data_IF_944516332788
#
_entry.id   IF_944516332788
#
_cell.length_a   1.000
_cell.length_b   1.000
_cell.length_c   1.000
_cell.angle_alpha   90.00
_cell.angle_beta   90.00
_cell.angle_gamma   90.00
#
_symmetry.space_group_name_H-M   'P 1'
#
loop_
_entity.id
_entity.type
_entity.pdbx_description
1 polymer ?
#
# COMPACT_ATOMS: atom_id res chain seq x y z
N UNK A 1 23.82 15.41 -11.20
CA UNK A 1 22.77 14.47 -11.87
C UNK A 1 22.96 13.71 -12.95
N UNK A 2 22.50 12.28 -12.45
CA UNK A 2 23.10 11.11 -13.36
C UNK A 2 21.77 10.90 -14.50
N UNK A 3 21.80 10.87 -15.68
CA UNK A 3 21.13 10.33 -16.97
C UNK A 3 21.83 9.13 -17.57
N UNK A 4 20.40 8.21 -17.06
CA UNK A 4 20.30 6.81 -17.88
C UNK A 4 18.99 6.46 -18.58
N UNK A 5 19.43 5.46 -19.24
CA UNK A 5 17.82 4.56 -20.17
C UNK A 5 17.94 3.54 -19.20
N UNK A 6 16.56 3.45 -19.15
CA UNK A 6 16.00 2.00 -18.24
C UNK A 6 14.64 1.69 -19.27
N UNK A 7 14.83 0.32 -19.49
CA UNK A 7 13.56 -0.27 -20.76
C UNK A 7 12.97 0.98 -21.63
N UNK A 8 14.25 1.68 -22.19
CA UNK A 8 13.80 2.96 -23.22
C UNK A 8 13.07 3.70 -22.98
N UNK A 9 12.78 3.97 -21.42
CA UNK A 9 12.70 5.73 -20.58
C UNK A 9 13.74 6.07 -20.22
N UNK A 10 14.07 7.77 -20.74
CA UNK A 10 15.12 8.78 -19.89
C UNK A 10 14.62 8.77 -18.41
N UNK A 11 15.85 8.03 -17.28
CA UNK A 11 15.76 8.51 -16.02
C UNK A 11 16.99 9.83 -15.84
N UNK A 12 16.40 10.68 -15.05
CA UNK A 12 17.12 11.76 -14.47
C UNK A 12 17.37 11.57 -12.96
N UNK A 13 18.83 11.61 -12.49
CA UNK A 13 18.17 11.13 -11.17
C UNK A 13 19.46 12.00 -10.48
N UNK A 14 18.26 12.34 -9.64
CA UNK A 14 18.79 13.72 -8.68
C UNK A 14 18.97 13.43 -7.37
N UNK A 15 20.41 13.44 -6.87
CA UNK A 15 20.64 13.59 -5.38
C UNK A 15 19.87 14.33 -4.46
N UNK A 16 19.46 14.23 -3.27
CA UNK A 16 18.60 14.47 -2.50
C UNK A 16 18.62 14.41 -1.20
N UNK A 17 18.75 15.45 -0.18
CA UNK A 17 18.67 14.62 1.74
C UNK A 17 18.06 13.54 1.53
N UNK A 18 18.55 12.77 2.45
CA UNK A 18 17.81 10.77 2.99
C UNK A 18 16.48 12.01 3.75
N UNK A 19 15.43 11.18 3.23
CA UNK A 19 13.98 11.06 4.14
C UNK A 19 13.49 9.78 4.03
N UNK A 20 14.25 9.00 4.30
CA UNK A 20 14.16 7.78 5.04
C UNK A 20 15.07 7.13 6.15
N UNK A 21 15.08 6.71 7.09
CA UNK A 21 15.67 6.09 7.96
C UNK A 21 16.32 6.94 9.28
N UNK A 22 15.67 8.35 9.13
CA UNK A 22 16.54 9.30 9.79
C UNK A 22 15.34 9.64 10.97
N UNK A 23 15.60 10.47 12.21
CA UNK A 23 14.42 11.11 12.71
C UNK A 23 13.56 12.17 12.17
N UNK A 24 12.09 11.79 12.75
CA UNK A 24 10.81 12.71 12.64
C UNK A 24 11.14 13.75 11.97
N UNK A 25 11.76 14.87 13.26
CA UNK A 25 12.08 16.31 12.93
C UNK A 25 12.98 16.77 11.56
N UNK A 26 14.07 16.06 11.64
CA UNK A 26 14.98 15.76 10.48
C UNK A 26 14.48 15.63 8.81
N UNK A 27 13.70 14.47 8.86
CA UNK A 27 12.64 14.07 8.04
C UNK A 27 11.71 15.13 7.81
N UNK A 28 11.51 15.84 8.49
CA UNK A 28 10.28 17.01 8.19
C UNK A 28 10.71 17.95 7.21
N UNK A 29 12.04 18.52 7.94
CA UNK A 29 13.23 19.43 6.90
C UNK A 29 13.46 19.07 5.95
N UNK A 30 13.52 17.74 5.67
CA UNK A 30 14.08 17.65 4.51
C UNK A 30 13.31 17.37 3.14
N UNK A 31 12.10 16.50 3.88
CA UNK A 31 10.66 16.70 3.07
C UNK A 31 10.27 19.07 2.11
N UNK A 32 10.50 19.31 3.18
CA UNK A 32 9.94 20.71 2.92
C UNK A 32 11.36 21.09 1.91
N UNK A 33 12.66 20.72 2.13
CA UNK A 33 13.67 21.41 0.93
C UNK A 33 13.87 20.71 -0.28
N UNK A 34 13.21 19.31 -0.23
CA UNK A 34 13.14 18.36 -1.09
C UNK A 34 12.82 19.30 -2.55
N UNK A 35 11.93 19.84 -3.06
CA UNK A 35 10.95 20.29 -4.00
C UNK A 35 12.09 21.55 -4.08
N UNK A 36 12.24 22.23 -3.44
CA UNK A 36 13.47 23.51 -4.05
C UNK A 36 15.00 22.88 -4.55
N UNK A 37 15.98 21.78 -3.84
CA UNK A 37 16.66 21.17 -4.35
C UNK A 37 16.18 20.73 -5.44
N UNK A 38 15.77 19.68 -6.17
CA UNK A 38 14.82 19.42 -6.79
C UNK A 38 14.63 20.33 -8.27
N UNK A 39 14.04 21.38 -8.14
CA UNK A 39 14.00 22.88 -8.83
C UNK A 39 15.75 23.01 -9.22
N UNK A 40 16.19 23.51 -8.35
CA UNK A 40 17.96 23.88 -8.49
C UNK A 40 18.61 22.85 -9.09
N UNK A 41 18.56 21.17 -9.29
CA UNK A 41 18.89 20.80 -9.98
C UNK A 41 18.63 20.36 -11.47
N UNK A 42 17.48 20.65 -11.41
CA UNK A 42 16.50 20.35 -12.65
C UNK A 42 16.92 21.32 -13.73
N UNK A 43 16.96 22.69 -13.07
CA UNK A 43 17.40 24.14 -14.07
C UNK A 43 18.99 24.30 -14.38
N UNK A 44 19.67 23.56 -13.26
CA UNK A 44 21.43 23.32 -13.40
C UNK A 44 21.43 22.14 -14.69
N UNK A 45 20.12 21.36 -14.95
CA UNK A 45 20.34 20.10 -15.47
C UNK A 45 20.34 20.29 -17.36
N UNK A 46 20.16 19.50 -18.26
CA UNK A 46 19.64 19.45 -19.81
C UNK A 46 18.43 19.11 -19.43
N UNK A 47 17.40 19.41 -18.42
CA UNK A 47 16.28 18.45 -18.57
C UNK A 47 15.10 18.99 -19.67
N UNK A 48 14.53 18.33 -20.52
CA UNK A 48 13.75 18.90 -21.62
C UNK A 48 12.95 19.71 -20.93
N UNK A 49 12.33 20.78 -19.79
CA UNK A 49 10.90 21.23 -19.68
C UNK A 49 9.98 21.97 -20.51
N UNK A 50 10.49 22.06 -21.19
CA UNK A 50 9.55 23.14 -22.49
C UNK A 50 8.96 21.79 -23.30
N UNK A 51 9.89 20.75 -23.58
CA UNK A 51 9.12 19.32 -24.46
C UNK A 51 8.22 18.86 -23.51
N UNK A 52 7.91 18.98 -22.37
CA UNK A 52 7.06 18.31 -21.97
C UNK A 52 5.54 18.61 -21.48
N UNK A 53 5.26 17.41 -22.58
CA UNK A 53 3.59 17.48 -22.85
C UNK A 53 2.70 17.09 -21.94
N UNK A 54 3.13 16.70 -20.64
CA UNK A 54 2.41 16.49 -19.10
C UNK A 54 3.05 16.38 -18.09
N UNK A 55 3.06 16.50 -16.95
CA UNK A 55 3.52 16.10 -15.82
C UNK A 55 2.76 15.26 -15.21
N UNK A 56 3.30 13.85 -14.71
CA UNK A 56 2.48 13.15 -13.45
C UNK A 56 3.71 12.75 -12.50
N UNK A 57 3.11 13.29 -11.15
CA UNK A 57 4.10 13.20 -10.14
C UNK A 57 2.76 12.02 -9.25
N UNK A 58 4.20 11.81 -8.19
CA UNK A 58 3.75 10.56 -7.34
C UNK A 58 3.75 12.00 -6.03
N UNK A 59 2.55 11.53 -5.25
CA UNK A 59 2.92 12.53 -3.37
C UNK A 59 3.24 11.82 -2.76
N UNK A 60 4.48 11.45 -2.46
CA UNK A 60 4.85 10.81 -0.87
C UNK A 60 5.00 11.86 0.37
N UNK A 61 4.61 13.28 -0.06
CA UNK A 61 4.98 14.35 0.86
C UNK A 61 3.58 15.80 0.44
N UNK A 62 3.18 16.13 0.97
CA UNK A 62 2.51 17.53 0.64
C UNK A 62 3.13 18.72 0.30
N UNK A 63 4.66 18.86 -0.10
CA UNK A 63 5.74 19.97 -0.59
C UNK A 63 5.95 20.12 -1.88
N UNK A 64 5.54 19.48 -2.93
CA UNK A 64 5.63 19.29 -4.26
C UNK A 64 5.01 20.53 -5.28
N UNK A 65 4.04 21.11 -4.49
CA UNK A 65 3.34 21.88 -5.49
C UNK A 65 4.18 23.10 -6.07
N UNK A 66 5.36 23.58 -5.65
CA UNK A 66 5.74 24.74 -5.88
C UNK A 66 7.01 24.35 -6.74
N UNK A 67 7.24 23.48 -7.05
CA UNK A 67 8.09 22.37 -7.94
C UNK A 67 7.84 22.68 -9.07
N UNK A 68 6.11 21.50 -8.84
CA UNK A 68 5.02 21.36 -9.99
C UNK A 68 4.57 22.73 -10.57
N UNK A 69 4.64 23.72 -9.68
CA UNK A 69 3.96 25.06 -10.46
C UNK A 69 4.61 25.33 -11.39
N UNK A 70 6.21 25.36 -11.21
CA UNK A 70 7.59 26.00 -11.97
C UNK A 70 7.36 25.42 -13.02
N UNK A 71 7.31 23.92 -13.41
CA UNK A 71 7.66 23.27 -14.36
C UNK A 71 6.60 23.53 -15.30
N UNK A 72 5.08 23.36 -14.55
CA UNK A 72 3.34 23.47 -15.55
C UNK A 72 3.79 24.96 -15.94
N UNK A 73 4.15 25.89 -15.19
CA UNK A 73 4.24 27.47 -16.16
C UNK A 73 5.35 27.57 -16.85
N UNK A 74 6.09 26.57 -16.81
CA UNK A 74 7.48 26.87 -17.66
C UNK A 74 7.08 26.01 -19.36
N UNK A 75 6.32 25.00 -19.38
CA UNK A 75 5.74 23.91 -20.11
C UNK A 75 4.39 24.35 -20.76
N UNK A 76 3.71 24.59 -19.93
CA UNK A 76 2.23 24.71 -20.18
C UNK A 76 1.62 23.53 -20.42
N UNK A 77 1.75 22.45 -19.62
CA UNK A 77 1.43 21.29 -19.80
C UNK A 77 0.34 20.79 -18.88
N UNK A 78 -0.65 20.01 -18.83
CA UNK A 78 -1.53 19.51 -18.69
C UNK A 78 -0.86 18.41 -16.96
N UNK A 79 -1.38 18.71 -15.95
CA UNK A 79 -0.59 18.03 -14.48
C UNK A 79 -1.73 16.95 -14.12
N UNK A 80 -1.31 15.80 -13.46
CA UNK A 80 -1.43 14.67 -12.86
C UNK A 80 -1.19 14.58 -11.66
N UNK A 81 -1.88 14.76 -10.69
CA UNK A 81 -1.59 13.98 -9.52
C UNK A 81 -1.69 12.85 -8.74
N UNK A 82 -0.83 12.05 -8.70
CA UNK A 82 -1.27 10.35 -7.65
C UNK A 82 -1.33 10.55 -6.50
N UNK A 83 -2.33 10.46 -6.01
CA UNK A 83 -2.82 11.16 -4.43
C UNK A 83 -2.84 9.86 -3.71
N UNK A 84 -1.82 9.29 -2.97
CA UNK A 84 -2.07 7.60 -2.28
C UNK A 84 -2.38 8.08 -0.76
N UNK A 85 -1.69 9.08 0.05
CA UNK A 85 -2.05 9.38 1.52
C UNK A 85 -3.08 10.81 1.38
N UNK A 86 -3.72 11.06 2.05
CA UNK A 86 -3.97 11.87 2.46
C UNK A 86 -3.99 12.64 4.15
N UNK A 87 -2.63 13.15 3.32
CA UNK A 87 -2.29 14.06 4.48
C UNK A 87 -2.76 15.59 4.66
N UNK A 88 -2.99 16.62 5.79
CA UNK A 88 -2.90 15.90 7.39
C UNK A 88 -3.89 14.95 8.32
N UNK A 89 -5.07 14.64 7.32
CA UNK A 89 -6.02 13.31 8.05
C UNK A 89 -5.58 12.71 8.46
N UNK A 90 -4.89 12.08 7.99
CA UNK A 90 -4.77 10.40 8.26
C UNK A 90 -3.76 10.63 9.92
N UNK A 91 -2.82 11.77 9.98
CA UNK A 91 -2.12 11.60 11.02
C UNK A 91 -2.87 12.50 12.17
N UNK A 92 -3.88 13.00 12.14
CA UNK A 92 -4.74 13.58 12.97
C UNK A 92 -5.73 12.11 13.09
N UNK A 93 -6.33 11.24 12.15
CA UNK A 93 -6.95 10.02 12.69
C UNK A 93 -5.99 9.04 13.74
N UNK A 94 -5.09 9.41 13.51
CA UNK A 94 -3.83 8.09 14.13
C UNK A 94 -3.74 8.95 15.91
N UNK A 95 -4.26 9.98 15.89
CA UNK A 95 -3.80 10.76 17.18
C UNK A 95 -2.19 11.10 17.43
N UNK A 96 -1.60 11.17 15.92
CA UNK A 96 -0.24 11.85 15.40
C UNK A 96 -0.32 13.45 15.69
N UNK A 97 -1.29 14.28 15.26
CA UNK A 97 -1.46 15.25 14.89
C UNK A 97 -3.04 15.57 15.76
N UNK A 98 -3.18 16.80 16.44
CA UNK A 98 -4.26 17.54 17.02
C UNK A 98 -4.71 18.66 16.23
N UNK A 99 -6.15 19.18 15.96
CA UNK A 99 -6.78 20.28 15.49
C UNK A 99 -5.61 21.45 15.70
N UNK A 100 -4.75 21.62 15.55
CA UNK A 100 -3.78 22.92 16.41
C UNK A 100 -3.27 23.79 14.94
N UNK A 101 -2.42 25.02 15.17
CA UNK A 101 -1.62 25.58 13.94
C UNK A 101 -1.12 24.93 13.05
N UNK A 102 -0.50 24.09 13.63
CA UNK A 102 0.41 23.17 12.71
C UNK A 102 -0.76 22.31 11.63
N UNK A 103 -1.74 21.68 12.42
CA UNK A 103 -2.57 21.05 11.32
C UNK A 103 -2.78 21.66 10.00
N UNK A 104 -3.60 22.98 10.67
CA UNK A 104 -4.18 23.68 9.62
C UNK A 104 -3.10 24.66 8.72
N UNK A 105 -1.67 24.53 9.41
CA UNK A 105 -0.43 24.65 8.27
C UNK A 105 -0.30 23.86 7.26
N UNK A 106 -0.33 22.61 7.26
CA UNK A 106 0.08 21.11 6.83
C UNK A 106 -1.52 20.98 5.58
N UNK A 107 -2.48 21.29 6.27
CA UNK A 107 -3.96 21.56 5.18
C UNK A 107 -4.02 22.55 4.27
N UNK A 108 -3.06 23.52 4.50
CA UNK A 108 -2.75 24.49 3.80
C UNK A 108 -2.12 24.45 2.13
N UNK A 109 -0.82 23.63 2.99
CA UNK A 109 0.38 23.33 1.96
C UNK A 109 -0.27 22.30 1.26
N UNK A 110 -0.82 21.33 2.06
CA UNK A 110 -1.40 20.30 0.74
C UNK A 110 -2.52 20.83 -0.27
N UNK A 111 -3.40 21.79 0.27
CA UNK A 111 -4.27 22.40 -0.65
C UNK A 111 -3.77 23.16 -1.34
N UNK A 112 -2.53 23.55 -1.05
CA UNK A 112 -1.76 24.49 -2.47
C UNK A 112 -1.23 23.60 -3.46
N UNK A 113 -0.95 22.59 -3.09
CA UNK A 113 -0.36 21.32 -3.80
C UNK A 113 -1.51 20.78 -4.77
N UNK A 114 -2.42 20.34 -4.12
CA UNK A 114 -3.88 19.97 -4.93
C UNK A 114 -4.03 21.39 -5.91
N UNK A 115 -4.30 22.50 -5.50
CA UNK A 115 -4.25 23.52 -6.58
C UNK A 115 -3.44 23.82 -7.84
N UNK A 116 -2.31 23.12 -7.75
CA UNK A 116 -1.44 23.38 -8.97
C UNK A 116 -1.96 21.98 -9.89
N UNK A 117 -2.69 20.96 -9.48
CA UNK A 117 -3.01 19.45 -10.23
C UNK A 117 -3.96 20.00 -11.30
N UNK A 118 -4.51 19.61 -12.36
CA UNK A 118 -5.78 19.42 -13.20
C UNK A 118 -6.47 18.21 -12.73
N UNK A 119 -6.06 17.23 -12.74
CA UNK A 119 -6.50 15.84 -12.37
C UNK A 119 -5.35 15.22 -11.25
N UNK A 120 -6.34 14.83 -10.31
CA UNK A 120 -6.03 13.93 -8.94
C UNK A 120 -6.43 12.87 -8.93
N UNK A 121 -5.79 11.76 -9.20
CA UNK A 121 -6.04 10.45 -8.71
C UNK A 121 -6.29 10.06 -7.45
N UNK A 122 -6.94 9.55 -6.63
CA UNK A 122 -7.26 9.20 -5.16
C UNK A 122 -7.32 7.86 -5.27
N UNK A 123 -6.76 6.93 -4.25
CA UNK A 123 -6.44 5.61 -4.11
C UNK A 123 -8.01 4.82 -3.82
N UNK A 124 -8.99 4.95 -3.54
CA UNK A 124 -10.18 4.78 -3.37
C UNK A 124 -11.63 5.75 -3.57
N UNK A 125 -12.62 5.53 -3.30
CA UNK A 125 -13.45 6.11 -3.22
C UNK A 125 -13.93 7.03 -2.40
N UNK A 126 -14.14 6.12 -1.23
CA UNK A 126 -13.96 6.73 0.06
C UNK A 126 -12.88 8.07 0.29
N UNK A 127 -11.77 8.09 -0.13
CA UNK A 127 -10.84 9.76 -0.32
C UNK A 127 -11.41 10.61 -1.22
N UNK A 128 -12.35 10.35 -1.92
CA UNK A 128 -12.88 11.40 -3.09
C UNK A 128 -13.90 12.71 -2.45
N UNK A 129 -14.46 12.18 -1.16
CA UNK A 129 -14.74 12.87 -0.16
C UNK A 129 -14.05 14.28 0.24
N UNK A 130 -12.64 13.83 0.80
CA UNK A 130 -11.53 14.79 1.22
C UNK A 130 -11.75 15.94 0.20
N UNK A 131 -11.47 15.55 -1.04
CA UNK A 131 -11.49 16.62 -2.18
C UNK A 131 -12.44 17.58 -3.12
N UNK A 132 -13.74 17.44 -2.44
CA UNK A 132 -15.24 18.08 -2.98
C UNK A 132 -15.10 19.28 -3.20
N UNK A 133 -14.26 20.14 -2.68
CA UNK A 133 -14.52 21.65 -2.56
C UNK A 133 -13.30 22.06 -3.68
N UNK A 134 -12.19 21.09 -3.99
CA UNK A 134 -11.34 20.86 -4.89
C UNK A 134 -11.72 20.72 -6.31
N UNK A 135 -12.70 19.74 -6.67
CA UNK A 135 -13.37 19.38 -7.87
C UNK A 135 -14.14 20.48 -8.48
N UNK A 136 -15.21 20.92 -7.48
CA UNK A 136 -16.08 22.21 -8.06
C UNK A 136 -15.12 23.16 -8.86
N UNK A 137 -13.78 23.25 -8.52
CA UNK A 137 -13.31 24.44 -9.14
C UNK A 137 -13.10 24.10 -10.64
N UNK A 138 -13.51 24.90 -11.90
CA UNK A 138 -13.35 24.39 -13.08
C UNK A 138 -12.37 23.95 -14.09
N UNK A 139 -12.45 23.37 -14.70
CA UNK A 139 -11.17 22.11 -15.37
C UNK A 139 -10.92 21.22 -14.38
N UNK A 140 -11.62 20.94 -13.25
CA UNK A 140 -10.71 19.75 -12.72
C UNK A 140 -11.13 18.94 -12.57
N UNK A 141 -10.49 17.41 -12.52
CA UNK A 141 -11.02 16.49 -12.28
C UNK A 141 -10.45 15.69 -11.59
N UNK A 142 -10.92 14.64 -10.79
CA UNK A 142 -11.18 13.95 -9.62
C UNK A 142 -11.56 12.86 -9.92
N UNK A 143 -10.52 11.43 -10.27
CA UNK A 143 -10.80 10.07 -10.37
C UNK A 143 -10.44 8.91 -8.93
N UNK A 144 -10.73 7.89 -9.09
CA UNK A 144 -10.03 6.84 -8.21
C UNK A 144 -9.06 6.23 -9.03
N UNK A 145 -7.91 6.27 -8.96
CA UNK A 145 -6.90 5.32 -9.90
C UNK A 145 -6.44 4.47 -8.29
N UNK A 146 -6.59 3.26 -8.73
CA UNK A 146 -6.63 2.11 -7.72
C UNK A 146 -4.45 2.13 -7.77
N UNK A 147 -4.06 1.45 -6.32
CA UNK A 147 -2.61 1.11 -6.54
C UNK A 147 -2.67 -0.04 -7.46
N UNK A 148 -1.29 -0.22 -7.90
CA UNK A 148 -1.28 -1.06 -8.94
C UNK A 148 0.02 -1.53 -8.14
N UNK A 149 0.63 -3.02 -9.23
CA UNK A 149 1.62 -3.99 -9.30
C UNK A 149 2.20 -4.06 -10.31
N UNK A 150 3.16 -4.06 -11.06
CA UNK A 150 4.03 -4.85 -12.06
C UNK A 150 4.10 -6.10 -11.94
N UNK A 151 4.18 -7.16 -13.28
CA UNK A 151 4.25 -8.41 -12.85
C UNK A 151 5.99 -8.81 -12.88
N UNK A 152 5.97 -9.09 -11.32
CA UNK A 152 7.51 -9.30 -10.86
C UNK A 152 7.77 -10.45 -11.74
N UNK A 153 9.75 -10.10 -11.66
CA UNK A 153 10.32 -11.30 -12.16
C UNK A 153 9.66 -12.28 -10.94
N UNK A 154 9.95 -13.68 -10.61
CA UNK A 154 9.92 -14.46 -10.52
C UNK A 154 10.88 -14.89 -9.83
N UNK A 155 11.85 -14.92 -8.75
CA UNK A 155 13.26 -15.65 -8.78
C UNK A 155 12.31 -16.93 -7.37
N UNK A 156 13.49 -18.10 -7.05
CA UNK A 156 12.85 -19.02 -6.38
C UNK A 156 13.55 -18.60 -5.18
N UNK A 157 12.29 -18.61 -4.14
CA UNK A 157 12.59 -18.21 -2.53
C UNK A 157 13.61 -18.98 -2.03
N UNK A 158 13.93 -18.00 -0.87
CA UNK A 158 15.23 -18.33 -0.14
C UNK A 158 14.70 -19.53 1.05
N UNK A 159 13.66 -19.24 1.40
CA UNK A 159 12.59 -20.14 2.25
C UNK A 159 12.19 -21.67 1.96
N UNK A 160 12.68 -22.47 2.65
CA UNK A 160 12.14 -23.73 2.26
C UNK A 160 11.06 -24.22 3.62
N UNK A 161 9.96 -24.97 3.63
CA UNK A 161 9.08 -25.06 4.56
C UNK A 161 9.51 -26.58 4.98
N UNK A 162 9.98 -27.03 4.38
CA UNK A 162 9.76 -28.89 3.94
C UNK A 162 10.78 -29.46 4.79
N UNK A 163 11.70 -28.77 6.40
CA UNK A 163 12.10 -29.35 7.42
C UNK A 163 11.71 -28.21 8.55
N UNK A 164 10.60 -27.68 8.62
CA UNK A 164 10.04 -27.38 9.36
C UNK A 164 8.57 -27.68 9.80
N UNK A 165 7.99 -27.25 11.15
CA UNK A 165 6.85 -27.59 11.89
C UNK A 165 5.74 -27.12 11.20
N UNK A 166 6.15 -26.23 9.97
CA UNK A 166 5.25 -25.74 8.39
C UNK A 166 5.03 -27.19 7.31
N UNK A 167 5.66 -27.97 7.45
CA UNK A 167 5.60 -28.93 6.55
C UNK A 167 4.47 -29.79 6.25
N UNK A 168 3.44 -29.44 4.69
CA UNK A 168 2.42 -29.87 4.98
C UNK A 168 1.20 -29.60 4.98
N UNK A 169 0.89 -28.24 5.92
CA UNK A 169 0.31 -27.61 6.25
C UNK A 169 -0.45 -26.41 5.17
N UNK A 170 -1.35 -26.28 5.67
CA UNK A 170 -2.02 -24.82 5.29
C UNK A 170 -1.76 -23.96 5.39
N UNK A 171 -1.02 -23.16 4.71
CA UNK A 171 -0.59 -21.82 5.10
C UNK A 171 -0.97 -20.69 5.34
N UNK A 172 -1.09 -20.10 6.17
CA UNK A 172 -2.01 -18.72 6.39
C UNK A 172 -0.64 -17.58 6.49
N UNK A 173 -0.54 -16.64 5.46
CA UNK A 173 1.08 -15.84 5.07
C UNK A 173 0.73 -14.62 5.62
N UNK A 174 1.46 -13.99 6.41
CA UNK A 174 1.65 -12.22 6.51
C UNK A 174 3.01 -11.80 6.44
N UNK A 175 2.62 -10.87 5.20
CA UNK A 175 3.94 -10.26 4.60
C UNK A 175 4.32 -8.66 4.42
N UNK A 176 5.15 -8.33 5.42
CA UNK A 176 5.33 -6.93 5.29
C UNK A 176 5.95 -6.31 6.42
N UNK A 177 5.66 -4.95 6.62
CA UNK A 177 5.68 -4.31 8.06
C UNK A 177 4.60 -4.92 9.07
N UNK A 178 5.41 -5.52 10.30
CA UNK A 178 4.63 -5.81 11.86
C UNK A 178 4.89 -4.82 12.52
N UNK A 179 4.29 -3.34 12.49
CA UNK A 179 4.17 -2.08 13.31
C UNK A 179 3.17 -2.58 14.44
N UNK A 180 2.68 -1.19 14.67
CA UNK A 180 2.03 -1.02 15.73
C UNK A 180 0.22 -1.07 15.34
N UNK A 181 0.37 -0.44 13.85
CA UNK A 181 -0.64 0.22 13.23
C UNK A 181 -1.51 -1.12 12.21
N UNK A 182 -0.47 -2.17 12.71
CA UNK A 182 -1.21 -3.51 12.29
C UNK A 182 -2.08 -4.33 12.79
N UNK A 183 -1.84 -3.99 14.58
CA UNK A 183 -2.90 -4.79 15.67
C UNK A 183 -2.60 -6.05 15.13
N UNK A 184 -1.34 -6.88 14.88
CA UNK A 184 -1.13 -8.10 14.66
C UNK A 184 -1.39 -8.63 16.06
N UNK A 185 -1.64 -8.12 16.97
CA UNK A 185 -1.47 -9.41 18.27
C UNK A 185 -3.25 -10.57 18.22
N UNK A 186 -4.24 -10.56 17.74
CA UNK A 186 -5.09 -10.96 17.08
C UNK A 186 -4.54 -11.83 16.04
N UNK A 187 -3.59 -11.95 14.97
CA UNK A 187 -2.98 -12.99 14.28
C UNK A 187 -2.14 -14.26 15.28
N UNK A 188 -1.37 -13.66 16.37
CA UNK A 188 -0.93 -14.85 17.10
C UNK A 188 -2.23 -15.53 17.81
N UNK A 189 -3.06 -14.46 18.76
CA UNK A 189 -4.27 -15.68 19.46
C UNK A 189 -4.89 -15.99 18.39
N UNK A 190 -5.25 -16.47 17.26
CA UNK A 190 -5.45 -17.16 15.84
C UNK A 190 -4.95 -18.23 15.75
N UNK A 191 -3.73 -18.06 15.76
CA UNK A 191 -2.46 -18.92 15.79
C UNK A 191 -2.72 -20.01 17.04
N UNK A 192 -2.91 -19.54 18.03
CA UNK A 192 -3.08 -19.99 19.19
C UNK A 192 -4.27 -21.03 19.44
N UNK A 193 -5.45 -19.89 18.96
CA UNK A 193 -6.72 -20.80 18.92
C UNK A 193 -7.01 -22.07 18.12
N UNK A 194 -5.82 -21.57 16.79
CA UNK A 194 -6.13 -22.80 15.86
C UNK A 194 -5.00 -24.21 16.25
N UNK A 195 -4.01 -24.30 17.35
CA UNK A 195 -2.72 -24.95 17.32
C UNK A 195 -3.14 -26.61 17.66
N UNK A 196 -3.87 -27.13 17.75
CA UNK A 196 -4.65 -28.43 18.01
C UNK A 196 -4.80 -28.55 16.43
N UNK A 197 -5.23 -27.99 15.06
CA UNK A 197 -5.50 -27.81 14.16
C UNK A 197 -4.19 -28.53 13.54
N UNK A 198 -3.32 -29.41 13.03
CA UNK A 198 -1.94 -30.11 12.57
C UNK A 198 -1.78 -30.03 11.03
N UNK A 199 -2.93 -29.25 10.26
CA UNK A 199 -2.99 -29.38 9.03
C UNK A 199 -2.85 -27.56 9.08
N UNK A 200 -2.67 -26.44 10.03
CA UNK A 200 -2.91 -25.48 9.61
C UNK A 200 -1.79 -24.58 9.89
N UNK A 201 -0.98 -24.19 9.62
CA UNK A 201 0.35 -22.82 10.12
C UNK A 201 0.31 -21.86 9.53
N UNK A 202 0.94 -20.89 10.32
CA UNK A 202 1.16 -19.55 10.51
C UNK A 202 2.51 -19.26 9.65
N UNK A 203 2.86 -18.16 8.98
CA UNK A 203 3.95 -17.95 8.57
C UNK A 203 4.27 -16.38 8.45
N UNK A 204 5.10 -15.91 8.78
CA UNK A 204 5.11 -14.17 9.52
C UNK A 204 6.68 -13.54 8.44
N UNK A 205 6.30 -12.92 7.76
CA UNK A 205 7.64 -11.96 6.61
C UNK A 205 7.91 -11.33 6.85
N UNK A 206 8.47 -10.22 7.13
CA UNK A 206 9.17 -8.85 7.59
C UNK A 206 9.71 -8.57 8.71
N UNK A 207 9.43 -7.32 8.59
CA UNK A 207 9.88 -6.35 9.46
C UNK A 207 9.25 -5.35 10.58
N UNK A 208 9.80 -4.65 11.49
CA UNK A 208 8.95 -4.00 12.23
C UNK A 208 9.29 -3.95 13.72
N UNK A 209 8.46 -2.38 14.03
CA UNK A 209 8.66 -2.66 15.59
C UNK A 209 8.13 -3.68 16.67
N UNK A 210 7.07 -4.50 15.80
CA UNK A 210 6.24 -5.36 16.59
C UNK A 210 6.88 -6.99 16.46
N UNK A 211 7.78 -6.84 15.94
CA UNK A 211 8.60 -8.14 15.60
C UNK A 211 8.47 -8.86 17.29
N UNK A 212 9.74 -8.47 17.83
CA UNK A 212 10.33 -9.07 18.69
C UNK A 212 8.84 -9.52 20.14
N UNK A 213 8.04 -8.49 20.39
CA UNK A 213 6.78 -8.83 21.12
C UNK A 213 6.06 -10.09 20.41
N UNK A 214 5.79 -10.02 19.21
CA UNK A 214 5.18 -10.99 18.62
C UNK A 214 5.61 -12.41 18.81
N UNK A 215 6.75 -12.49 18.58
CA UNK A 215 7.72 -13.44 19.09
C UNK A 215 7.86 -13.92 20.47
N UNK A 216 8.11 -13.36 20.94
CA UNK A 216 7.70 -13.40 22.62
C UNK A 216 6.50 -13.94 22.95
N UNK A 217 5.68 -13.53 22.83
CA UNK A 217 4.04 -13.85 22.75
C UNK A 217 3.35 -15.46 22.13
N UNK A 218 4.02 -15.54 21.07
CA UNK A 218 4.08 -17.12 20.53
C UNK A 218 4.97 -17.99 20.77
N UNK A 219 6.35 -17.84 22.08
CA UNK A 219 6.56 -18.19 22.57
C UNK A 219 6.41 -18.63 23.76
N UNK A 220 5.51 -17.64 24.82
CA UNK A 220 5.03 -17.63 25.83
C UNK A 220 3.81 -18.65 25.77
N UNK A 221 2.92 -18.67 24.90
CA UNK A 221 1.85 -19.69 24.39
C UNK A 221 2.18 -20.69 23.73
N UNK A 222 3.92 -21.16 23.69
CA UNK A 222 4.54 -22.48 23.32
C UNK A 222 3.52 -22.88 21.94
N UNK A 223 3.63 -21.85 20.88
CA UNK A 223 3.01 -21.94 19.81
C UNK A 223 4.03 -22.98 18.90
N UNK A 224 3.59 -24.00 18.46
CA UNK A 224 4.36 -24.75 17.01
C UNK A 224 3.94 -24.89 15.85
N UNK A 225 3.03 -24.16 15.72
CA UNK A 225 2.35 -24.16 14.30
C UNK A 225 2.58 -22.47 13.51
N UNK A 226 3.40 -21.82 14.14
CA UNK A 226 3.95 -20.19 13.69
C UNK A 226 5.39 -20.29 13.15
N UNK A 227 6.06 -19.37 12.36
CA UNK A 227 7.38 -18.73 12.46
C UNK A 227 7.49 -17.35 11.88
N UNK A 228 8.52 -17.41 12.59
CA UNK A 228 8.98 -15.93 11.61
C UNK A 228 10.11 -16.03 11.00
N UNK A 229 9.91 -15.31 10.07
CA UNK A 229 11.72 -14.84 9.15
C UNK A 229 11.27 -13.00 8.88
N UNK A 230 12.53 -13.02 8.79
CA UNK A 230 13.06 -11.34 8.30
C UNK A 230 12.53 -11.45 7.04
N UNK A 231 12.28 -9.61 6.74
CA UNK A 231 12.20 -9.50 5.31
C UNK A 231 13.26 -10.44 3.80
N UNK A 232 12.61 -10.97 2.57
CA UNK A 232 13.28 -11.36 1.94
C UNK A 232 13.51 -9.98 1.04
N UNK A 233 13.90 -10.24 -0.29
CA UNK A 233 14.03 -9.88 -1.85
C UNK A 233 12.27 -9.69 -2.32
N UNK A 234 12.35 -8.52 -2.83
CA UNK A 234 10.31 -8.76 -3.33
C UNK A 234 10.59 -9.73 -4.65
N UNK A 235 11.80 -10.31 -5.28
CA UNK A 235 11.63 -10.92 -6.47
C UNK A 235 11.34 -12.59 -5.91
N UNK A 236 11.80 -12.61 -4.57
CA UNK A 236 11.57 -14.13 -4.16
C UNK A 236 9.45 -14.36 -3.73
N UNK A 237 9.19 -13.15 -3.50
CA UNK A 237 7.65 -12.99 -3.08
C UNK A 237 7.26 -14.13 -3.76
N UNK A 238 6.78 -14.10 -5.20
CA UNK A 238 5.76 -14.74 -6.19
C UNK A 238 6.02 -16.55 -5.55
N UNK A 239 7.49 -16.67 -5.80
CA UNK A 239 7.57 -18.57 -5.41
C UNK A 239 7.07 -18.76 -4.08
N UNK A 240 7.55 -17.68 -3.01
CA UNK A 240 6.85 -18.17 -1.13
C UNK A 240 5.22 -18.29 -1.71
N UNK A 241 4.99 -17.28 -2.03
CA UNK A 241 2.94 -17.53 -2.04
C UNK A 241 2.73 -18.49 -2.90
N UNK A 242 3.38 -19.17 -3.50
CA UNK A 242 3.02 -20.07 -4.15
C UNK A 242 2.86 -21.68 -3.36
N UNK A 243 3.50 -21.71 -2.68
CA UNK A 243 3.72 -22.58 -0.94
C UNK A 243 2.46 -21.90 -0.05
N UNK A 244 1.46 -21.09 -0.12
CA UNK A 244 1.06 -20.44 0.51
C UNK A 244 -0.30 -20.52 0.23
N UNK A 245 -1.27 -20.64 1.02
CA UNK A 245 -2.89 -20.71 0.80
C UNK A 245 -3.92 -19.65 1.47
N UNK A 246 -3.38 -19.15 2.34
CA UNK A 246 -4.09 -17.96 2.90
C UNK A 246 -3.57 -16.37 2.92
N UNK A 247 -3.42 -15.33 2.28
CA UNK A 247 -3.27 -14.21 2.89
C UNK A 247 -3.99 -13.49 3.99
N UNK A 248 -2.79 -12.81 5.57
CA UNK A 248 -3.24 -12.92 5.93
C UNK A 248 -3.32 -10.97 6.31
N UNK A 249 -4.08 -10.31 6.33
CA UNK A 249 -4.36 -8.58 6.64
C UNK A 249 -5.24 -8.16 8.15
N UNK A 250 -4.44 -7.58 8.56
CA UNK A 250 -4.51 -6.97 10.17
C UNK A 250 -4.24 -5.62 10.15
N UNK A 251 -5.30 -4.66 11.01
CA UNK A 251 -5.30 -3.32 10.75
C UNK A 251 -5.65 -2.87 12.45
N UNK A 252 -4.86 -2.40 13.37
CA UNK A 252 -5.34 -1.31 14.48
C UNK A 252 -6.47 -1.38 14.44
N UNK A 253 -7.30 -1.50 15.94
CA UNK A 253 -9.08 -0.63 15.41
C UNK A 253 -8.90 0.62 15.61
N UNK A 254 -7.92 1.23 15.76
CA UNK A 254 -8.12 2.53 15.33
C UNK A 254 -8.04 3.35 14.81
N UNK A 255 -6.87 2.42 13.58
CA UNK A 255 -6.68 2.98 12.18
C UNK A 255 -7.79 3.44 11.67
N UNK A 256 -8.13 4.40 10.97
CA UNK A 256 -9.31 4.85 10.11
C UNK A 256 -8.40 5.05 8.84
N UNK A 257 -8.39 4.12 7.94
CA UNK A 257 -7.21 3.99 6.62
C UNK A 257 -8.72 3.84 5.68
N UNK A 258 -8.33 4.23 4.67
CA UNK A 258 -9.46 4.59 3.44
C UNK A 258 -8.23 3.90 2.56
N UNK A 259 -6.94 3.19 2.84
CA UNK A 259 -6.22 2.90 1.25
C UNK A 259 -6.59 1.15 1.25
N UNK A 260 -6.25 0.98 0.13
CA UNK A 260 -5.92 -0.80 -0.34
C UNK A 260 -4.58 -1.10 0.45
N UNK A 261 -4.34 -1.76 1.12
CA UNK A 261 -2.46 -2.19 1.58
C UNK A 261 -2.17 -2.64 0.35
N UNK A 262 -0.94 -2.34 0.03
CA UNK A 262 -0.37 -3.42 -0.99
C UNK A 262 -0.10 -4.80 -0.82
N UNK A 263 0.01 -5.30 0.30
CA UNK A 263 0.14 -6.72 0.53
C UNK A 263 -1.81 -7.47 -0.09
N UNK A 264 -2.50 -6.72 -0.04
CA UNK A 264 -3.59 -7.22 -0.67
C UNK A 264 -3.60 -7.20 -2.04
N UNK A 265 -3.18 -6.43 -3.10
CA UNK A 265 -2.87 -6.58 -4.39
C UNK A 265 -2.07 -7.61 -4.53
N UNK A 266 -0.80 -8.39 -3.92
CA UNK A 266 0.30 -8.71 -3.83
C UNK A 266 -0.29 -10.22 -3.79
N UNK A 267 -1.42 -10.59 -2.71
CA UNK A 267 -2.12 -11.54 -2.86
C UNK A 267 -3.05 -12.15 -3.47
N UNK A 268 -3.61 -11.16 -4.10
CA UNK A 268 -4.86 -11.01 -5.78
C UNK A 268 -3.99 -11.64 -6.95
N UNK A 269 -2.72 -10.86 -6.44
CA UNK A 269 -1.99 -11.36 -8.15
C UNK A 269 -1.32 -12.73 -7.83
N UNK A 270 -1.51 -13.33 -6.46
CA UNK A 270 -0.82 -14.43 -6.08
C UNK A 270 -2.27 -15.44 -6.26
N UNK A 271 -3.16 -15.21 -6.45
CA UNK A 271 -4.33 -15.62 -6.25
C UNK A 271 -4.38 -16.32 -4.98
N UNK A 272 -3.85 -15.76 -3.99
CA UNK A 272 -4.50 -15.99 -2.32
C UNK A 272 -5.29 -15.37 -1.83
N UNK A 273 -6.71 -16.00 -1.70
CA UNK A 273 -8.24 -15.55 -1.01
C UNK A 273 -6.90 -14.97 0.46
N UNK A 274 -8.16 -13.93 1.25
CA UNK A 274 -7.55 -13.43 2.07
C UNK A 274 -8.30 -13.54 3.21
N UNK A 275 -7.69 -13.69 4.69
CA UNK A 275 -8.30 -13.69 6.04
C UNK A 275 -8.23 -12.21 6.39
N UNK A 276 -9.01 -11.19 6.36
CA UNK A 276 -8.66 -9.92 6.80
C UNK A 276 -9.47 -9.14 7.66
N UNK A 277 -8.63 -8.96 9.22
CA UNK A 277 -9.42 -8.42 10.22
C UNK A 277 -8.83 -6.48 9.77
N UNK A 278 -10.31 -6.38 10.22
CA UNK A 278 -10.38 -4.79 9.26
C UNK A 278 -11.10 -3.65 10.06
N UNK A 279 -11.45 -2.30 10.40
CA UNK A 279 -12.16 -1.54 10.40
C UNK A 279 -13.84 -1.40 9.84
N UNK A 280 -14.42 -1.24 10.76
CA UNK A 280 -16.13 -0.80 9.84
C UNK A 280 -15.70 0.39 8.39
N UNK A 281 -15.63 0.22 7.89
CA UNK A 281 -16.46 1.24 6.42
C UNK A 281 -15.37 1.57 6.03
N UNK A 282 -13.83 0.76 6.03
CA UNK A 282 -13.08 0.94 4.86
C UNK A 282 -13.20 -0.09 3.43
N UNK A 283 -12.96 0.84 2.05
CA UNK A 283 -13.51 0.33 0.93
C UNK A 283 -12.66 -0.75 0.95
N UNK A 284 -11.73 -1.71 1.66
CA UNK A 284 -11.07 -2.57 1.31
C UNK A 284 -12.21 -3.57 2.11
N UNK A 285 -13.12 -3.34 2.82
CA UNK A 285 -14.34 -4.67 3.92
C UNK A 285 -14.97 -4.76 2.51
N UNK A 286 -15.62 -3.65 1.57
CA UNK A 286 -16.84 -4.02 0.75
C UNK A 286 -15.96 -4.78 -0.41
N UNK A 287 -14.60 -4.82 -1.09
CA UNK A 287 -14.30 -4.90 -2.03
C UNK A 287 -14.07 -6.37 -1.92
N UNK A 288 -13.10 -6.92 -0.77
CA UNK A 288 -13.27 -8.47 -0.38
C UNK A 288 -14.47 -9.15 -0.38
N UNK A 289 -16.12 -8.59 0.01
CA UNK A 289 -17.15 -9.09 0.32
C UNK A 289 -17.75 -9.13 -1.20
N UNK A 290 -17.59 -8.04 -2.15
CA UNK A 290 -18.62 -7.60 -3.09
C UNK A 290 -17.49 -8.50 -4.49
N UNK A 291 -16.21 -8.75 -4.04
CA UNK A 291 -15.51 -9.60 -5.53
C UNK A 291 -15.25 -11.05 -4.50
N UNK A 292 -15.74 -11.44 -3.43
CA UNK A 292 -15.76 -12.58 -2.48
C UNK A 292 -14.45 -13.47 -2.91
N UNK A 293 -13.69 -12.31 -2.53
CA UNK A 293 -12.04 -13.23 -2.86
C UNK A 293 -10.97 -13.27 -1.22
N UNK A 294 -12.01 -13.76 -0.39
CA UNK A 294 -11.98 -13.74 0.94
C UNK A 294 -12.76 -13.72 2.23
N UNK A 295 -12.03 -13.31 3.39
CA UNK A 295 -13.31 -12.89 4.60
C UNK A 295 -12.74 -12.08 5.41
N UNK A 296 -13.84 -11.19 5.61
CA UNK A 296 -13.34 -9.88 6.51
C UNK A 296 -14.25 -10.03 7.92
N UNK A 297 -13.01 -9.80 9.03
CA UNK A 297 -13.46 -9.63 10.48
C UNK A 297 -13.20 -8.22 11.05
N UNK A 298 -14.61 -7.83 11.67
CA UNK A 298 -14.97 -6.81 12.05
C UNK A 298 -15.05 -6.92 13.63
N UNK A 299 -13.90 -6.74 14.40
CA UNK A 299 -14.32 -7.32 16.24
C UNK A 299 -12.90 -7.50 16.29
N UNK A 300 -12.92 -8.07 17.85
CA UNK A 300 -12.20 -8.18 18.87
C UNK A 300 -11.68 -9.93 18.85
N UNK A 301 -12.97 -10.29 18.85
CA UNK A 301 -13.40 -11.80 19.27
C UNK A 301 -12.51 -12.78 18.41
N UNK A 302 -11.67 -13.67 19.48
CA UNK A 302 -10.77 -14.66 18.19
C UNK A 302 -12.04 -15.77 17.88
N UNK A 303 -12.55 -16.02 19.23
CA UNK A 303 -13.14 -17.33 18.46
C UNK A 303 -14.30 -17.02 17.15
N UNK A 304 -14.63 -16.04 16.58
CA UNK A 304 -15.58 -15.81 15.01
C UNK A 304 -14.59 -15.79 14.33
N UNK A 305 -13.29 -15.11 14.43
CA UNK A 305 -12.20 -14.87 13.40
C UNK A 305 -11.78 -16.25 12.71
N UNK A 306 -11.51 -17.21 14.07
CA UNK A 306 -11.29 -18.80 13.93
C UNK A 306 -12.16 -19.37 13.09
N UNK A 307 -13.45 -19.13 13.21
CA UNK A 307 -14.90 -19.55 12.39
C UNK A 307 -14.41 -19.35 11.13
N UNK A 308 -14.00 -18.13 10.63
CA UNK A 308 -13.62 -17.46 9.30
C UNK A 308 -12.64 -18.14 8.59
N UNK A 309 -11.89 -18.19 9.51
CA UNK A 309 -10.00 -19.19 9.17
C UNK A 309 -10.49 -20.79 8.72
N UNK A 310 -11.41 -21.28 9.60
CA UNK A 310 -11.75 -22.96 9.36
C UNK A 310 -13.08 -22.80 8.23
N UNK A 311 -13.96 -21.58 8.00
CA UNK A 311 -14.62 -21.83 6.44
C UNK A 311 -13.84 -21.96 5.44
N UNK A 312 -12.60 -20.82 5.85
CA UNK A 312 -11.86 -20.91 4.31
C UNK A 312 -10.70 -21.99 4.29
N UNK A 313 -10.31 -22.72 5.21
CA UNK A 313 -9.33 -23.63 4.57
C UNK A 313 -10.23 -25.23 4.63
N UNK A 314 -11.49 -25.10 5.20
CA UNK A 314 -11.99 -26.39 5.06
C UNK A 314 -12.77 -26.96 3.42
N UNK A 315 -13.16 -25.63 2.92
CA UNK A 315 -14.14 -25.44 1.65
C UNK A 315 -13.23 -25.86 0.67
N UNK A 316 -12.27 -27.01 0.10
CA UNK A 316 -11.39 -26.50 -1.28
C UNK A 316 -11.74 -25.83 -1.99
N UNK A 317 -13.09 -25.93 -2.56
CA UNK A 317 -13.70 -25.74 -3.70
C UNK A 317 -14.01 -24.14 -3.88
N UNK A 318 -14.33 -23.82 -2.35
CA UNK A 318 -14.79 -22.27 -2.08
C UNK A 318 -13.58 -21.57 -2.65
N UNK A 319 -12.18 -22.11 -1.76
CA UNK A 319 -11.26 -21.56 -1.62
C UNK A 319 -10.29 -21.49 -3.18
N UNK A 320 -11.06 -22.27 -4.00
CA UNK A 320 -9.93 -22.29 -5.43
C UNK A 320 -10.81 -21.22 -6.22
N UNK A 321 -11.87 -21.23 -6.09
CA UNK A 321 -12.84 -19.71 -7.12
C UNK A 321 -12.66 -18.68 -6.45
N UNK A 322 -12.44 -18.45 -4.89
CA UNK A 322 -12.02 -17.31 -4.86
C UNK A 322 -10.30 -17.12 -5.21
N UNK A 323 -9.53 -17.89 -5.48
CA UNK A 323 -7.75 -17.38 -6.10
C UNK A 323 -8.08 -17.31 -7.22
N UNK A 324 -9.47 -17.96 -7.88
CA UNK A 324 -9.01 -17.35 -9.68
C UNK A 324 -10.13 -15.75 -9.72
N UNK A 325 -10.94 -15.75 -8.89
CA UNK A 325 -11.20 -14.11 -8.42
C UNK A 325 -10.30 -13.21 -8.28
N UNK A 326 -9.84 -13.85 -7.46
CA UNK A 326 -8.31 -13.00 -6.81
C UNK A 326 -7.72 -12.36 -7.96
N UNK A 327 -7.45 -13.74 -9.21
CA UNK A 327 -6.37 -13.14 -9.94
C UNK A 327 -6.81 -12.71 -10.88
N UNK A 328 -8.42 -12.63 -11.38
CA UNK A 328 -9.08 -11.88 -12.64
C UNK A 328 -9.17 -10.10 -11.93
N UNK A 329 -9.20 -10.20 -10.50
CA UNK A 329 -9.20 -8.95 -9.96
C UNK A 329 -8.38 -7.94 -9.84
N UNK A 330 -7.01 -8.64 -10.08
CA UNK A 330 -5.72 -8.53 -10.04
C UNK A 330 -5.22 -7.56 -11.14
N UNK A 331 -5.70 -8.12 -12.12
CA UNK A 331 -5.38 -8.03 -13.79
C UNK A 331 -6.19 -6.78 -13.85
N UNK A 332 -7.89 -7.04 -13.57
CA UNK A 332 -8.76 -6.06 -13.62
C UNK A 332 -8.91 -4.72 -13.38
N UNK A 333 -8.05 -4.45 -11.63
CA UNK A 333 -8.01 -2.96 -11.13
C UNK A 333 -6.68 -2.82 -11.14
N UNK A 334 -5.71 -4.13 -10.88
CA UNK A 334 -4.20 -3.53 -9.60
C UNK A 334 -2.81 -3.76 -10.70
N UNK A 335 -3.22 -3.88 -12.15
CA UNK A 335 -2.14 -4.10 -13.37
C UNK A 335 -2.06 -2.28 -13.46
N UNK A 336 -0.62 -2.53 -13.40
CA UNK A 336 0.37 -1.40 -13.75
C UNK A 336 0.13 -0.26 -15.52
N UNK A 337 -0.52 -2.02 -16.55
CA UNK A 337 -1.19 -1.48 -17.87
C UNK A 337 -2.52 -0.75 -17.86
N UNK A 338 -3.36 -0.91 -16.66
CA UNK A 338 -4.62 -0.31 -16.70
C UNK A 338 -4.32 0.97 -15.74
N UNK A 339 -3.30 1.38 -14.71
CA UNK A 339 -3.20 2.73 -14.24
C UNK A 339 -2.57 3.77 -15.56
N UNK A 340 -1.40 3.12 -16.42
CA UNK A 340 -1.14 3.62 -16.99
C UNK A 340 -2.53 4.02 -18.26
N UNK A 341 -2.39 3.35 -18.89
CA UNK A 341 -4.05 3.54 -19.78
C UNK A 341 -4.84 4.73 -18.95
N UNK A 342 -5.08 4.42 -17.70
CA UNK A 342 -6.17 4.98 -17.27
C UNK A 342 -5.31 6.97 -16.91
N UNK A 343 -4.52 6.96 -16.39
CA UNK A 343 -3.55 8.49 -16.16
C UNK A 343 -3.58 8.83 -17.93
N UNK A 344 -3.06 8.07 -18.91
CA UNK A 344 -2.64 8.77 -20.37
C UNK A 344 -4.05 9.19 -20.92
N UNK A 345 -5.24 8.43 -20.85
CA UNK A 345 -6.32 8.85 -20.79
C UNK A 345 -7.31 10.05 -20.35
N UNK A 346 -6.88 10.35 -19.55
CA UNK A 346 -7.07 11.55 -18.28
C UNK A 346 -6.16 12.81 -19.03
N UNK A 347 -5.11 12.83 -19.10
CA UNK A 347 -4.65 13.57 -19.70
C UNK A 347 -4.33 14.12 -20.86
N UNK A 348 -4.99 13.20 -22.40
CA UNK A 348 -5.36 13.35 -23.29
C UNK A 348 -6.61 14.56 -23.27
N UNK A 349 -7.01 14.18 -22.53
CA UNK A 349 -8.77 14.94 -22.58
C UNK A 349 -8.37 16.32 -22.29
N UNK A 350 -7.38 17.02 -21.78
CA UNK A 350 -6.55 18.24 -21.28
C UNK A 350 -5.28 18.83 -22.48
N UNK A 351 -4.76 17.86 -23.43
CA UNK A 351 -4.27 18.14 -25.20
C UNK A 351 -4.93 18.63 -25.93
#
# INVERSE_FOLDING_TARGET
>A
CIIEIIDGVQVFRLSAFKTVDIGNIKRGINEILLPFIMLYRILKSNFPIKELNAIVWYSPTIFFGPLVKVLKSSSNCPTYLILRDIFPEWALDLGILKKDPIYYLFKLVAKYQYSVADIIGVQTSSNLKYLESWVKKPNKKLEVLNNWLSLAHSQKTSISLTDTCLNGRKIFIFIGNMGIAQGMDILIDLAESMKNRQDVGFLFIGRGTEVENLQTSASDKKLDNILFYNEIDSKEIPSLLDMCHIGLIALDPRHKSHNIPGKFLTYMQAGLPVLARLNEGTDLVDLIKDENVGRVYIGNEVGDFRNLAEDLIDNENNLKAMSERGHFLSQKMFSSNHAAKQIVSSLSSYI
#
